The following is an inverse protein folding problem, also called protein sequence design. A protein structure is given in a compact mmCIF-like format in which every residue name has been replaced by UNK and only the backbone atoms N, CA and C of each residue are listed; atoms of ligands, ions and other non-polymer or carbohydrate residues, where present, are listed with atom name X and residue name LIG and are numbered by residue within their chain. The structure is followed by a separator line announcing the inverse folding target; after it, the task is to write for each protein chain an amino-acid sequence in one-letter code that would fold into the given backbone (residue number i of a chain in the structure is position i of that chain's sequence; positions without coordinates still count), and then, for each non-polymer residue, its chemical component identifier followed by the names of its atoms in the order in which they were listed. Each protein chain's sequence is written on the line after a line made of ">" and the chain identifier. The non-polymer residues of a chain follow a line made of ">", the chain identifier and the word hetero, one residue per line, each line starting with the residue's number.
data_IF_418522068089
#
_entry.id   IF_418522068089
#
_cell.length_a   1.000
_cell.length_b   1.000
_cell.length_c   1.000
_cell.angle_alpha   90.00
_cell.angle_beta   90.00
_cell.angle_gamma   90.00
#
_symmetry.space_group_name_H-M   'P 1'
#
loop_
_entity.id
_entity.type
_entity.pdbx_description
1 polymer ?
#
# COMPACT_ATOMS: atom_id res chain seq x y z
N UNK A 1 16.13 -11.60 -5.77
CA UNK A 1 15.99 -10.77 -4.80
C UNK A 1 15.48 -11.31 -3.85
N UNK A 2 16.25 -10.77 -1.98
CA UNK A 2 15.42 -10.88 -0.83
C UNK A 2 14.59 -10.51 -0.67
N UNK A 3 13.30 -10.76 0.30
CA UNK A 3 12.61 -10.00 0.62
C UNK A 3 13.26 -9.23 1.76
N UNK A 4 13.22 -7.91 1.32
CA UNK A 4 13.09 -6.52 2.24
C UNK A 4 14.47 -5.65 1.76
N UNK A 5 15.61 -6.32 0.90
CA UNK A 5 16.69 -5.19 0.49
C UNK A 5 16.15 -4.59 -0.29
N UNK A 6 15.18 -3.54 0.22
CA UNK A 6 14.98 -2.35 -0.69
C UNK A 6 16.44 -1.34 -1.17
N UNK A 7 17.23 -0.90 -0.54
CA UNK A 7 18.35 -0.65 -0.81
C UNK A 7 19.08 -0.54 -2.40
N UNK A 8 18.82 -1.55 -2.90
CA UNK A 8 19.02 -1.98 -4.12
C UNK A 8 18.33 -1.36 -4.97
N UNK A 9 16.76 -1.04 -4.91
CA UNK A 9 16.11 -0.48 -6.09
C UNK A 9 16.80 0.97 -6.71
N UNK A 10 16.64 0.34 -7.86
CA UNK A 10 16.62 1.93 -8.71
C UNK A 10 15.72 2.80 -8.78
N UNK A 11 15.47 4.18 -9.33
CA UNK A 11 14.15 4.88 -9.06
C UNK A 11 13.27 4.57 -9.87
N UNK A 12 13.64 3.89 -10.97
CA UNK A 12 12.64 3.33 -11.64
C UNK A 12 11.76 1.85 -11.15
N UNK A 13 12.34 0.76 -10.49
CA UNK A 13 11.40 -0.29 -9.87
C UNK A 13 10.98 0.38 -8.43
N UNK A 14 11.02 1.23 -8.19
CA UNK A 14 10.58 2.43 -7.21
C UNK A 14 9.55 2.79 -7.56
N UNK A 15 9.08 3.65 -8.68
CA UNK A 15 8.25 3.98 -9.34
C UNK A 15 7.42 3.06 -9.88
N UNK A 16 7.90 1.63 -10.52
CA UNK A 16 6.85 0.75 -10.56
C UNK A 16 6.05 0.21 -9.34
N UNK A 17 6.56 0.19 -8.37
CA UNK A 17 6.07 -0.38 -7.11
C UNK A 17 5.04 0.66 -6.75
N UNK A 18 5.69 1.74 -6.42
CA UNK A 18 4.66 3.46 -6.25
C UNK A 18 3.30 3.08 -7.20
N UNK A 19 3.36 3.31 -8.46
CA UNK A 19 2.40 2.79 -9.31
C UNK A 19 1.13 1.48 -9.33
N UNK A 20 1.82 0.41 -8.55
CA UNK A 20 1.40 -0.63 -8.48
C UNK A 20 0.71 -0.90 -7.11
N UNK A 21 1.18 -0.14 -5.93
CA UNK A 21 0.57 0.28 -4.70
C UNK A 21 -0.59 1.30 -5.15
N UNK A 22 -0.51 2.70 -5.69
CA UNK A 22 -1.19 2.95 -5.80
C UNK A 22 -2.47 2.84 -6.73
N UNK A 23 -2.56 1.94 -7.65
CA UNK A 23 -3.44 1.53 -8.65
C UNK A 23 -4.52 0.62 -7.57
N UNK A 24 -3.38 -0.38 -7.09
CA UNK A 24 -4.43 -1.20 -6.22
C UNK A 24 -4.77 -0.65 -4.76
N UNK A 25 -4.42 0.63 -4.64
CA UNK A 25 -5.18 1.48 -3.23
C UNK A 25 -6.42 1.90 -4.07
N UNK A 26 -6.51 2.06 -5.30
CA UNK A 26 -7.82 2.64 -5.60
C UNK A 26 -8.93 2.07 -6.13
N UNK A 27 -8.01 0.76 -6.85
CA UNK A 27 -9.23 -0.50 -6.96
C UNK A 27 -9.38 -1.47 -6.46
N UNK A 28 -8.71 -1.36 -5.40
CA UNK A 28 -8.80 -3.05 -4.78
C UNK A 28 -8.60 -2.65 -2.96
N UNK A 29 -8.67 -1.05 -2.64
CA UNK A 29 -7.83 -0.84 -1.58
C UNK A 29 -9.26 -0.85 -0.43
N UNK A 30 -9.77 -1.68 -0.59
CA UNK A 30 -11.47 -2.33 0.62
C UNK A 30 -10.56 -3.54 0.85
N UNK A 31 -9.90 -4.02 -0.01
CA UNK A 31 -9.50 -5.65 0.68
C UNK A 31 -7.85 -5.24 1.11
N UNK A 32 -7.43 -4.39 0.97
CA UNK A 32 -5.84 -3.84 1.47
C UNK A 32 -4.86 -4.42 1.10
N UNK A 33 -4.69 -4.97 -0.53
CA UNK A 33 -3.82 -5.38 -1.39
C UNK A 33 -2.79 -4.63 -1.36
N UNK A 34 -3.19 -3.18 -1.68
CA UNK A 34 -2.05 -2.28 -1.78
C UNK A 34 -1.06 -2.35 -0.85
N UNK A 35 -1.17 -2.67 0.44
CA UNK A 35 -0.70 -3.10 1.83
C UNK A 35 0.81 -4.74 1.57
N UNK A 36 -0.12 -5.07 0.75
CA UNK A 36 0.79 -6.76 0.66
C UNK A 36 1.74 -6.36 -0.41
N UNK A 37 2.11 -5.44 -1.46
CA UNK A 37 2.79 -4.91 -2.47
C UNK A 37 3.90 -4.39 -1.40
N UNK A 38 3.34 -3.52 -0.41
CA UNK A 38 5.18 -2.90 0.45
C UNK A 38 5.69 -3.97 1.21
N UNK A 39 4.84 -4.98 1.75
CA UNK A 39 5.33 -6.09 2.57
C UNK A 39 4.86 -5.82 3.34
N UNK A 40 3.67 -4.85 4.01
CA UNK A 40 3.06 -4.80 5.44
C UNK A 40 1.79 -5.62 5.17
N UNK A 41 2.26 -6.92 5.36
CA UNK A 41 1.37 -8.33 5.56
C UNK A 41 0.61 -8.07 6.81
N UNK A 42 0.84 -7.45 7.91
CA UNK A 42 0.16 -7.59 9.26
C UNK A 42 -1.00 -6.59 8.54
N UNK A 43 -0.55 -5.18 7.89
CA UNK A 43 -1.66 -4.20 8.12
C UNK A 43 -2.69 -4.93 6.91
N UNK A 44 -2.29 -5.20 5.88
CA UNK A 44 -2.96 -5.57 4.70
C UNK A 44 -4.41 -6.92 5.53
N UNK A 45 -3.57 -7.69 6.43
CA UNK A 45 -4.49 -8.83 6.89
C UNK A 45 -5.42 -8.03 7.52
N UNK A 46 -4.97 -6.89 8.38
CA UNK A 46 -6.41 -6.35 9.50
C UNK A 46 -7.06 -5.71 8.29
N UNK A 47 -7.13 -4.94 7.61
CA UNK A 47 -8.05 -4.43 6.65
C UNK A 47 -8.65 -5.90 5.63
N UNK A 48 -8.40 -6.93 4.94
CA UNK A 48 -8.69 -8.17 4.90
C UNK A 48 -9.60 -8.12 5.83
N UNK A 49 -9.54 -9.21 7.27
CA UNK A 49 -9.81 -9.54 7.73
C UNK A 49 -11.08 -8.67 8.59
N UNK A 50 -10.91 -7.27 8.39
CA UNK A 50 -12.12 -6.06 9.01
C UNK A 50 -12.94 -6.46 7.06
N UNK A 51 -12.78 -6.24 6.66
CA UNK A 51 -13.76 -6.50 5.27
C UNK A 51 -14.65 -7.27 5.25
N UNK A 52 -13.82 -8.92 5.22
CA UNK A 52 -14.50 -9.67 5.37
C UNK A 52 -15.71 -10.45 6.33
N UNK A 53 -15.10 -9.81 8.07
CA UNK A 53 -15.60 -10.19 8.98
C UNK A 53 -16.76 -9.24 9.32
N UNK A 54 -16.81 -8.23 9.19
CA UNK A 54 -18.01 -7.48 8.93
C UNK A 54 -18.78 -7.44 7.48
N UNK A 55 -18.88 -8.54 6.95
CA UNK A 55 -19.48 -8.98 5.50
C UNK A 55 -19.74 -7.53 4.48
N UNK A 56 -18.21 -7.28 4.70
CA UNK A 56 -18.25 -5.96 4.02
C UNK A 56 -18.52 -4.55 4.18
N UNK A 57 -19.26 -3.85 5.09
CA UNK A 57 -20.14 -3.56 6.16
C UNK A 57 -18.78 -2.38 6.63
N UNK A 58 -17.69 -2.77 6.71
CA UNK A 58 -16.58 -1.92 7.11
C UNK A 58 -15.45 -1.70 5.97
N UNK A 59 -16.07 -2.30 4.77
CA UNK A 59 -15.39 -2.30 3.38
C UNK A 59 -15.60 -1.13 2.95
N UNK A 60 -16.41 -0.24 3.05
CA UNK A 60 -16.82 1.04 2.72
C UNK A 60 -15.33 2.21 3.38
N UNK A 61 -15.42 1.86 4.49
CA UNK A 61 -14.52 2.70 5.51
C UNK A 61 -13.40 2.53 4.75
N UNK A 62 -13.05 0.60 5.08
CA UNK A 62 -11.66 0.41 4.76
C UNK A 62 -11.28 1.21 2.85
N UNK A 63 -12.47 1.06 2.22
CA UNK A 63 -12.01 1.40 0.47
C UNK A 63 -12.07 2.73 0.28
N UNK A 64 -12.32 3.45 1.56
CA UNK A 64 -12.45 5.35 1.65
C UNK A 64 -10.64 5.67 1.98
N UNK A 65 -9.86 4.77 2.91
CA UNK A 65 -8.78 4.75 3.30
C UNK A 65 -7.52 4.29 2.06
N UNK A 66 -7.98 3.34 1.44
CA UNK A 66 -7.40 2.78 0.31
C UNK A 66 -7.08 3.64 -0.60
N UNK A 67 -8.64 3.97 -0.61
CA UNK A 67 -8.34 5.37 -2.17
C UNK A 67 -7.29 6.43 -1.84
N UNK A 68 -7.74 7.08 -0.62
CA UNK A 68 -6.83 8.47 -0.32
C UNK A 68 -4.85 7.91 0.21
N UNK A 69 -5.26 6.45 0.32
CA UNK A 69 -3.53 6.08 0.36
C UNK A 69 -3.41 5.83 -0.82
N UNK A 70 -3.98 5.83 -1.63
CA UNK A 70 -3.86 5.25 -3.66
C UNK A 70 -3.12 6.39 -4.17
N UNK A 71 -4.13 7.50 -3.82
CA UNK A 71 -3.76 8.72 -4.45
C UNK A 71 -2.36 9.81 -3.38
N UNK A 72 -2.37 9.15 -2.15
CA UNK A 72 -0.96 9.65 -1.68
C UNK A 72 0.36 9.13 -2.22
N UNK A 73 -0.25 7.76 -3.07
CA UNK A 73 0.98 6.80 -3.50
C UNK A 73 1.44 7.88 -4.90
N UNK A 74 0.40 7.60 -5.51
CA UNK A 74 0.38 8.41 -7.06
C UNK A 74 1.13 10.08 -6.87
N UNK A 75 0.78 10.84 -5.52
CA UNK A 75 1.40 12.03 -5.96
C UNK A 75 2.20 12.38 -5.61
N UNK A 76 2.93 11.56 -4.12
CA UNK A 76 4.55 12.05 -3.75
C UNK A 76 5.63 11.30 -5.08
N UNK A 77 6.44 11.67 -4.75
CA UNK A 77 8.23 11.37 -5.38
C UNK A 77 8.12 10.38 -5.57
N UNK A 78 8.81 9.33 -6.20
CA UNK A 78 9.69 7.90 -6.16
C UNK A 78 10.42 8.38 -5.04
N UNK A 79 11.06 9.65 -4.71
CA UNK A 79 11.94 9.53 -3.59
C UNK A 79 11.85 9.72 -2.47
N UNK A 80 10.38 10.09 -2.23
CA UNK A 80 9.96 10.42 -0.82
C UNK A 80 9.40 9.31 -0.22
N UNK A 81 8.37 8.57 -2.02
CA UNK A 81 7.94 7.19 -1.18
C UNK A 81 8.39 5.76 -0.89
N UNK A 82 9.86 6.19 -1.45
CA UNK A 82 11.34 4.63 -0.85
C UNK A 82 11.42 5.39 0.60
N UNK A 83 11.55 6.30 0.24
CA UNK A 83 11.96 6.78 2.38
C UNK A 83 10.93 6.71 3.05
N UNK A 84 9.54 7.22 2.60
CA UNK A 84 8.65 6.74 4.12
C UNK A 84 8.10 5.44 3.92
N UNK A 85 7.60 5.18 2.94
CA UNK A 85 7.00 3.82 2.70
C UNK A 85 7.60 2.31 2.34
N UNK A 86 8.86 2.51 1.97
CA UNK A 86 9.94 1.34 1.77
C UNK A 86 11.18 1.23 2.87
N UNK A 87 11.54 2.04 3.38
CA UNK A 87 12.66 2.54 3.91
C UNK A 87 12.23 2.57 5.67
N UNK A 88 11.22 3.82 5.71
CA UNK A 88 10.68 3.85 6.75
C UNK A 88 9.26 3.60 7.58
N UNK A 89 9.12 2.16 6.75
CA UNK A 89 7.88 0.67 6.96
C UNK A 89 6.90 1.80 7.64
N UNK A 90 6.66 3.28 6.79
CA UNK A 90 4.93 4.09 7.65
C UNK A 90 3.91 2.68 6.99
N UNK A 91 2.91 1.85 7.99
CA UNK A 91 2.31 1.15 7.54
C UNK A 91 0.77 1.66 7.52
N UNK A 92 0.71 3.52 7.94
CA UNK A 92 -0.61 3.64 7.77
C UNK A 92 -0.28 5.26 7.67
N UNK A 93 -1.13 6.08 6.37
CA UNK A 93 -0.99 7.15 6.06
C UNK A 93 0.12 7.71 5.66
#
# INVERSE_FOLDING_TARGET
>A
MSNGDWSALDLTEVSNKKLAAGLLGIFLGSFGLHKFVLGYTKAGLIMLLLTVLTCGVAGFVMGLIGVIEGVIYLTQTPQEFKATYLDGRKEWF
#
